data_IF_998733172126
#
_entry.id   IF_998733172126
#
_cell.length_a   1.000
_cell.length_b   1.000
_cell.length_c   1.000
_cell.angle_alpha   90.00
_cell.angle_beta   90.00
_cell.angle_gamma   90.00
#
_symmetry.space_group_name_H-M   'P 1'
#
loop_
_entity.id
_entity.type
_entity.pdbx_description
1 polymer ?
#
# COMPACT_ATOMS: atom_id res chain seq x y z
N UNK A 1 -17.02 -26.08 -0.54
CA UNK A 1 -17.08 -25.55 0.57
C UNK A 1 -16.03 -25.25 0.86
N UNK A 2 -14.72 -24.87 1.36
CA UNK A 2 -13.96 -25.03 1.94
C UNK A 2 -13.91 -24.39 3.26
N UNK A 3 -13.91 -25.03 4.08
CA UNK A 3 -14.17 -24.77 5.73
C UNK A 3 -13.12 -23.25 6.09
N UNK A 4 -13.54 -22.14 6.47
CA UNK A 4 -12.87 -21.28 6.78
C UNK A 4 -12.56 -21.67 8.73
N UNK A 5 -11.45 -21.97 8.54
CA UNK A 5 -10.70 -22.37 10.23
C UNK A 5 -9.53 -22.08 10.15
N UNK A 6 -9.15 -20.78 10.06
CA UNK A 6 -7.68 -20.52 10.81
C UNK A 6 -6.40 -20.66 10.21
N UNK A 7 -6.79 -20.44 8.68
CA UNK A 7 -5.31 -20.14 7.91
C UNK A 7 -4.89 -18.87 7.89
N UNK A 8 -3.62 -18.47 8.27
CA UNK A 8 -3.22 -17.26 8.38
C UNK A 8 -3.16 -16.96 6.57
N UNK A 9 -3.62 -15.91 5.76
CA UNK A 9 -3.32 -15.92 4.23
C UNK A 9 -1.39 -15.10 4.45
N UNK A 10 -0.95 -15.19 3.77
CA UNK A 10 0.32 -15.55 3.62
C UNK A 10 0.82 -14.45 2.07
N UNK A 11 1.24 -13.82 2.18
CA UNK A 11 1.75 -13.38 0.62
C UNK A 11 2.33 -14.49 -0.16
N UNK A 12 2.83 -15.28 -0.07
CA UNK A 12 3.42 -16.42 -0.58
C UNK A 12 1.87 -17.60 -1.13
N UNK A 13 1.09 -17.55 -0.37
CA UNK A 13 -0.37 -18.10 -0.47
C UNK A 13 -1.06 -17.21 -1.22
N UNK A 14 -1.12 -15.84 -1.31
CA UNK A 14 -1.56 -15.09 -2.43
C UNK A 14 -1.02 -15.38 -4.06
N UNK A 15 0.34 -15.09 -3.88
CA UNK A 15 1.34 -15.21 -5.09
C UNK A 15 0.93 -16.78 -5.74
N UNK A 16 0.73 -18.09 -5.10
CA UNK A 16 0.40 -18.59 -5.37
C UNK A 16 -1.06 -19.34 -5.84
N UNK A 17 -1.75 -18.77 -5.67
CA UNK A 17 -3.60 -18.57 -5.86
C UNK A 17 -3.28 -17.94 -7.36
N UNK A 18 -2.90 -16.81 -7.30
CA UNK A 18 -2.56 -15.80 -8.43
C UNK A 18 -1.85 -16.48 -9.45
N UNK A 19 -1.21 -16.96 -9.78
CA UNK A 19 -0.16 -18.06 -10.42
C UNK A 19 -1.00 -19.36 -11.01
N UNK A 20 -1.75 -20.12 -10.23
CA UNK A 20 -2.49 -20.66 -10.45
C UNK A 20 -4.48 -20.04 -11.41
N UNK A 21 -4.47 -19.29 -10.80
CA UNK A 21 -5.57 -18.46 -11.32
C UNK A 21 -5.05 -18.01 -12.73
N UNK A 22 -4.23 -17.65 -13.01
CA UNK A 22 -3.46 -16.84 -14.83
C UNK A 22 -3.16 -18.35 -15.38
N UNK A 23 -2.70 -19.52 -14.78
CA UNK A 23 -2.18 -20.68 -15.64
C UNK A 23 -3.24 -21.30 -16.11
N UNK A 24 -4.64 -21.54 -15.36
CA UNK A 24 -6.05 -21.95 -15.57
C UNK A 24 -6.57 -21.09 -16.77
N UNK A 25 -6.09 -19.80 -17.00
CA UNK A 25 -6.62 -19.01 -17.91
C UNK A 25 -5.55 -18.57 -19.15
N UNK A 26 -4.65 -19.10 -19.28
CA UNK A 26 -3.55 -18.77 -20.14
C UNK A 26 -3.37 -17.32 -20.29
N UNK A 27 -3.17 -16.68 -18.76
CA UNK A 27 -3.55 -15.25 -18.52
C UNK A 27 -1.94 -15.06 -19.11
N UNK A 28 -0.56 -15.74 -18.64
CA UNK A 28 0.70 -15.74 -18.74
C UNK A 28 1.62 -14.95 -19.76
N UNK A 29 0.43 -14.91 -20.96
CA UNK A 29 0.95 -14.18 -22.10
C UNK A 29 0.82 -12.65 -22.21
N UNK A 30 -0.35 -12.07 -21.37
CA UNK A 30 -0.21 -11.10 -21.04
C UNK A 30 0.14 -10.52 -20.20
N UNK A 31 0.88 -11.44 -19.09
CA UNK A 31 1.24 -10.68 -17.87
C UNK A 31 2.22 -9.89 -17.94
N UNK A 32 3.29 -9.33 -18.69
CA UNK A 32 3.78 -8.40 -18.64
C UNK A 32 4.33 -7.51 -17.11
N UNK A 33 5.41 -7.08 -17.13
CA UNK A 33 5.43 -6.21 -15.68
C UNK A 33 4.55 -4.85 -16.01
N UNK A 34 4.95 -4.21 -17.60
CA UNK A 34 4.19 -3.07 -17.55
C UNK A 34 2.48 -2.85 -17.46
N UNK A 35 1.86 -4.56 -18.12
CA UNK A 35 0.47 -4.24 -18.18
C UNK A 35 0.07 -4.75 -16.69
N UNK A 36 0.63 -5.41 -15.76
CA UNK A 36 0.47 -5.75 -14.45
C UNK A 36 0.44 -4.35 -13.57
N UNK A 37 1.54 -3.40 -13.94
CA UNK A 37 1.92 -1.95 -12.88
C UNK A 37 0.04 -1.39 -13.51
N UNK A 38 0.08 -1.23 -14.86
CA UNK A 38 -0.92 -0.27 -15.57
C UNK A 38 -2.01 -1.01 -14.96
N UNK A 39 -2.75 -2.09 -14.64
CA UNK A 39 -3.66 -2.65 -14.15
C UNK A 39 -3.94 -2.33 -12.63
N UNK A 40 -3.23 -2.61 -11.95
CA UNK A 40 -2.77 -1.88 -10.42
C UNK A 40 -3.03 -0.63 -10.64
N UNK A 41 -2.37 0.37 -11.16
CA UNK A 41 -2.81 1.73 -11.44
C UNK A 41 -4.14 2.18 -11.32
N UNK A 42 -4.96 1.31 -12.36
CA UNK A 42 -6.73 1.33 -12.51
C UNK A 42 -7.28 0.91 -11.11
N UNK A 43 -6.85 0.33 -10.83
CA UNK A 43 -7.65 -0.48 -9.19
C UNK A 43 -7.13 0.36 -8.15
N UNK A 44 -6.40 1.03 -8.18
CA UNK A 44 -5.82 2.11 -7.17
C UNK A 44 -6.91 3.28 -7.41
N UNK A 45 -7.40 3.52 -8.85
CA UNK A 45 -8.11 4.70 -9.64
C UNK A 45 -9.45 4.35 -8.74
N UNK A 46 -10.04 3.06 -9.03
CA UNK A 46 -11.33 2.31 -8.39
C UNK A 46 -11.27 2.68 -7.02
N UNK A 47 -10.09 2.60 -6.27
CA UNK A 47 -9.80 2.39 -4.61
C UNK A 47 -10.20 3.75 -4.38
N UNK A 48 -9.58 5.13 -5.17
CA UNK A 48 -9.72 6.59 -4.71
C UNK A 48 -11.23 6.93 -5.05
N UNK A 49 -11.97 6.23 -6.31
CA UNK A 49 -13.32 7.06 -6.71
C UNK A 49 -14.25 6.49 -5.50
N UNK A 50 -13.97 5.58 -4.01
CA UNK A 50 -14.63 5.20 -3.29
C UNK A 50 -14.81 6.49 -2.36
N UNK A 51 -13.56 6.92 -2.20
CA UNK A 51 -13.34 8.49 -1.13
C UNK A 51 -13.47 9.53 -1.84
N UNK A 52 -13.85 9.76 -3.13
CA UNK A 52 -13.54 11.15 -4.11
C UNK A 52 -15.04 12.00 -3.68
N UNK A 53 -15.97 11.97 -3.21
CA UNK A 53 -17.24 12.60 -2.56
C UNK A 53 -17.36 12.38 -1.17
N UNK A 54 -16.70 11.76 -0.45
CA UNK A 54 -16.24 11.78 0.90
C UNK A 54 -15.88 12.58 1.76
N UNK A 55 -16.86 13.56 2.39
CA UNK A 55 -15.84 14.78 3.43
C UNK A 55 -14.49 13.79 3.88
N UNK A 56 -14.36 14.46 5.46
CA UNK A 56 -13.64 13.75 6.18
C UNK A 56 -14.23 12.70 6.75
N UNK A 57 -13.28 11.59 6.24
CA UNK A 57 -13.74 9.90 6.80
C UNK A 57 -13.30 9.34 8.30
N UNK A 58 -14.09 9.36 9.18
CA UNK A 58 -13.63 9.00 10.56
C UNK A 58 -12.96 7.67 10.66
N UNK A 59 -12.25 7.23 11.63
CA UNK A 59 -11.53 6.00 11.72
C UNK A 59 -12.42 5.20 12.28
N UNK A 60 -12.37 3.73 11.35
CA UNK A 60 -13.39 3.06 11.13
C UNK A 60 -14.76 2.41 10.92
N UNK A 61 -14.42 3.70 10.02
CA UNK A 61 -15.92 3.81 8.78
C UNK A 61 -17.40 3.78 9.51
N UNK A 62 -17.80 4.61 10.53
CA UNK A 62 -19.06 3.98 11.36
C UNK A 62 -19.88 4.57 10.72
N UNK A 63 -20.04 5.24 9.56
CA UNK A 63 -20.89 6.11 9.22
C UNK A 63 -21.19 5.34 7.67
N UNK A 64 -20.33 4.23 7.44
CA UNK A 64 -20.63 3.29 6.11
C UNK A 64 -21.69 2.14 6.38
N UNK A 65 -22.13 1.88 5.23
CA UNK A 65 -23.04 0.61 5.31
C UNK A 65 -22.65 -0.87 5.06
N UNK A 66 -22.83 -1.87 4.90
CA UNK A 66 -21.90 -3.17 4.36
C UNK A 66 -21.75 -3.24 3.61
N UNK A 67 -22.20 -2.95 2.38
CA UNK A 67 -22.28 -3.07 1.16
C UNK A 67 -21.18 -1.83 0.64
N UNK A 68 -21.18 -0.66 1.12
CA UNK A 68 -19.81 -0.05 0.84
C UNK A 68 -18.42 -0.67 1.85
N UNK A 69 -18.59 -0.74 3.15
CA UNK A 69 -17.30 -1.56 3.52
C UNK A 69 -17.02 -2.84 2.75
N UNK A 70 -17.89 -3.81 2.57
CA UNK A 70 -17.50 -4.99 1.26
C UNK A 70 -16.73 -4.52 -0.01
N UNK A 71 -17.12 -3.58 -0.67
CA UNK A 71 -16.51 -2.96 -1.70
C UNK A 71 -15.40 -2.53 -1.56
N UNK A 72 -14.99 -1.23 -0.58
CA UNK A 72 -13.52 -0.87 -0.03
C UNK A 72 -12.97 -2.03 0.12
N UNK A 73 -13.58 -3.11 0.78
CA UNK A 73 -12.87 -4.59 0.80
C UNK A 73 -12.09 -5.13 -0.30
N UNK A 74 -12.83 -4.99 -0.95
CA UNK A 74 -12.34 -5.91 -2.61
C UNK A 74 -11.52 -5.28 -3.56
N UNK A 75 -11.71 -3.39 -3.52
CA UNK A 75 -10.79 -2.63 -4.22
C UNK A 75 -9.29 -2.92 -3.14
N UNK A 76 -9.26 -2.89 -2.09
CA UNK A 76 -8.46 -2.80 -1.35
C UNK A 76 -7.47 -4.34 -1.88
N UNK A 77 -8.29 -5.35 -1.43
CA UNK A 77 -8.16 -6.86 -2.63
C UNK A 77 -7.43 -6.85 -3.46
N UNK A 78 -8.11 -5.86 -4.63
CA UNK A 78 -7.35 -5.71 -6.06
C UNK A 78 -6.03 -4.82 -5.79
N UNK A 79 -6.04 -4.54 -5.30
CA UNK A 79 -4.36 -3.35 -5.31
C UNK A 79 -3.56 -4.36 -5.09
N UNK A 80 -3.70 -5.03 -3.47
CA UNK A 80 -2.99 -6.16 -2.79
C UNK A 80 -2.82 -7.51 -4.11
N UNK A 81 -3.95 -7.64 -4.78
CA UNK A 81 -3.43 -8.92 -5.42
C UNK A 81 -2.76 -8.72 -6.82
N UNK A 82 -3.09 -7.34 -7.29
CA UNK A 82 -2.14 -7.07 -8.64
C UNK A 82 -0.73 -6.57 -8.19
N UNK A 83 -0.46 -6.09 -6.82
CA UNK A 83 1.07 -5.74 -6.16
C UNK A 83 1.77 -7.12 -6.25
N UNK A 84 1.18 -8.29 -5.42
CA UNK A 84 1.84 -9.64 -5.37
C UNK A 84 2.14 -10.17 -6.70
N UNK A 85 1.54 -9.86 -7.47
CA UNK A 85 0.87 -10.81 -9.15
C UNK A 85 2.65 -9.86 -10.13
N UNK A 86 2.65 -8.74 -9.99
CA UNK A 86 3.44 -7.86 -10.51
C UNK A 86 4.94 -8.12 -9.88
N UNK A 87 4.72 -8.41 -7.88
CA UNK A 87 6.45 -8.70 -7.70
C UNK A 87 6.46 -10.11 -7.99
N UNK A 88 6.02 -11.32 -7.63
CA UNK A 88 6.21 -12.58 -8.37
C UNK A 88 6.46 -12.44 -9.77
N UNK A 89 6.40 -11.41 -10.68
CA UNK A 89 6.41 -11.69 -12.43
C UNK A 89 7.83 -11.21 -12.39
N UNK A 90 8.35 -10.18 -11.33
CA UNK A 90 9.65 -9.70 -11.40
C UNK A 90 10.58 -10.35 -10.31
N UNK A 91 10.60 -11.12 -10.17
CA UNK A 91 10.64 -12.00 -9.04
C UNK A 91 11.89 -11.54 -7.37
N UNK A 92 10.48 -10.42 -7.46
CA UNK A 92 10.96 -9.81 -6.12
C UNK A 92 10.06 -10.54 -5.10
N UNK A 93 10.47 -10.73 -3.81
CA UNK A 93 10.38 -11.17 -2.62
C UNK A 93 9.43 -10.04 -1.87
N UNK A 94 8.29 -9.70 -1.86
CA UNK A 94 7.76 -8.78 -1.50
C UNK A 94 7.86 -8.71 0.32
N UNK A 95 7.20 -9.52 0.35
CA UNK A 95 7.46 -9.83 2.02
C UNK A 95 8.86 -9.53 2.65
N UNK A 96 9.91 -10.03 2.32
CA UNK A 96 11.39 -9.55 2.69
C UNK A 96 11.46 -7.91 2.20
N UNK A 97 10.99 -7.53 0.90
CA UNK A 97 11.36 -6.27 0.67
C UNK A 97 10.65 -4.93 1.47
N UNK A 98 9.47 -5.67 2.11
CA UNK A 98 8.72 -4.81 2.64
C UNK A 98 9.47 -4.60 4.18
N UNK A 99 9.72 -5.73 5.08
CA UNK A 99 10.16 -5.66 5.86
C UNK A 99 11.68 -5.51 5.92
N UNK A 100 12.43 -5.43 5.29
CA UNK A 100 13.86 -4.21 5.10
C UNK A 100 13.14 -2.99 5.13
N UNK A 101 11.91 -2.69 4.24
CA UNK A 101 11.90 -0.83 4.38
C UNK A 101 11.67 -0.51 5.19
N UNK A 102 10.49 -1.36 6.31
CA UNK A 102 10.22 -1.21 7.59
C UNK A 102 11.25 -0.61 8.70
N UNK A 103 12.51 -1.60 8.50
CA UNK A 103 13.57 -1.64 9.28
C UNK A 103 14.33 0.02 8.47
N UNK A 104 14.11 0.15 7.36
CA UNK A 104 15.17 1.42 7.25
C UNK A 104 14.16 2.92 7.72
N UNK A 105 12.84 3.14 7.31
CA UNK A 105 12.18 3.65 8.03
C UNK A 105 12.40 3.67 9.79
N UNK A 106 12.51 2.78 9.95
CA UNK A 106 12.54 3.26 12.05
C UNK A 106 14.07 3.80 11.95
N UNK A 107 15.00 4.01 10.93
CA UNK A 107 16.27 4.17 11.05
C UNK A 107 15.90 5.55 10.69
N UNK A 108 15.86 6.24 9.75
CA UNK A 108 15.19 6.95 8.97
C UNK A 108 14.19 7.92 9.99
N UNK A 109 13.38 7.74 10.87
CA UNK A 109 12.46 8.46 11.91
C UNK A 109 12.86 7.68 13.57
N UNK A 110 13.69 7.48 14.12
CA UNK A 110 13.70 7.43 15.85
C UNK A 110 12.95 7.97 16.66
N UNK A 111 12.27 7.34 17.53
CA UNK A 111 11.37 7.28 18.68
C UNK A 111 11.39 8.49 19.27
N UNK A 112 12.87 9.33 19.16
CA UNK A 112 13.35 10.31 19.89
C UNK A 112 12.63 11.54 19.48
N UNK A 113 13.05 11.27 18.17
CA UNK A 113 12.44 12.70 17.18
C UNK A 113 11.07 12.98 16.82
N UNK A 114 10.00 11.69 17.42
CA UNK A 114 8.82 11.47 17.16
C UNK A 114 8.33 11.79 18.02
N UNK A 115 8.88 11.81 19.84
CA UNK A 115 8.23 12.49 20.63
C UNK A 115 7.89 13.52 21.23
N UNK A 116 9.49 14.71 20.52
CA UNK A 116 9.93 15.61 20.99
C UNK A 116 9.00 17.26 19.79
N UNK A 117 8.64 15.94 18.68
CA UNK A 117 8.13 17.25 17.84
C UNK A 117 6.67 17.66 17.68
N UNK A 118 6.05 17.44 19.21
CA UNK A 118 5.18 17.99 19.64
C UNK A 118 5.59 19.09 20.83
N UNK A 119 6.43 19.58 20.70
CA UNK A 119 7.02 20.69 21.20
C UNK A 119 7.76 22.24 20.89
N UNK A 120 8.41 21.63 19.70
CA UNK A 120 9.39 22.41 18.88
C UNK A 120 9.94 22.17 17.45
N UNK A 121 8.74 23.27 17.13
CA UNK A 121 9.54 23.69 15.47
C UNK A 121 10.80 24.56 15.67
N UNK A 122 11.94 23.37 15.37
CA UNK A 122 13.15 23.54 15.00
C UNK A 122 14.37 23.22 14.86
N UNK A 123 14.37 22.18 14.20
CA UNK A 123 15.46 21.15 13.85
C UNK A 123 15.65 20.28 12.43
N UNK A 124 14.69 20.38 11.76
CA UNK A 124 14.28 19.54 10.43
C UNK A 124 15.59 20.14 9.43
N UNK A 125 15.83 21.09 9.41
CA UNK A 125 17.07 21.02 8.10
C UNK A 125 18.20 20.91 8.30
N UNK A 126 18.51 20.12 8.44
CA UNK A 126 19.99 19.53 8.80
C UNK A 126 20.10 18.07 7.99
N UNK A 127 18.48 17.13 8.10
CA UNK A 127 18.52 15.73 7.78
C UNK A 127 18.83 15.52 6.36
N UNK A 128 18.84 16.42 5.61
CA UNK A 128 18.35 16.44 4.12
C UNK A 128 19.85 15.72 3.05
N UNK A 129 20.61 15.39 4.12
CA UNK A 129 22.04 14.94 3.50
C UNK A 129 22.30 13.30 3.22
N UNK A 130 21.34 12.56 3.44
CA UNK A 130 21.83 11.03 3.33
C UNK A 130 21.20 10.70 1.51
N UNK A 131 21.80 10.37 0.60
CA UNK A 131 21.61 10.12 -0.67
C UNK A 131 21.82 8.79 -1.52
N UNK A 132 20.91 9.18 -2.43
CA UNK A 132 20.96 8.32 -4.12
C UNK A 132 19.94 7.29 -3.86
N UNK A 133 19.10 6.85 -2.87
CA UNK A 133 17.96 5.84 -3.51
C UNK A 133 16.38 6.82 -2.80
N UNK A 134 16.19 7.71 -2.68
CA UNK A 134 14.98 8.42 -2.14
C UNK A 134 14.09 8.78 -3.68
N UNK A 135 13.04 7.87 -3.66
CA UNK A 135 11.96 8.33 -4.76
C UNK A 135 10.61 7.63 -4.08
N UNK A 136 9.55 8.65 -3.76
CA UNK A 136 9.00 9.72 -4.24
C UNK A 136 8.70 10.19 -2.73
N UNK A 137 8.39 11.23 -2.31
CA UNK A 137 8.39 12.12 -1.13
C UNK A 137 8.08 11.33 0.03
N UNK A 138 8.98 10.65 0.93
CA UNK A 138 8.99 9.85 1.99
C UNK A 138 7.84 9.21 2.91
N UNK A 139 6.73 8.53 1.81
CA UNK A 139 5.86 8.10 1.99
C UNK A 139 4.64 8.61 3.49
N UNK A 140 4.41 9.82 2.82
CA UNK A 140 4.10 10.45 3.94
C UNK A 140 4.39 10.79 5.26
N UNK A 141 4.92 11.72 5.32
CA UNK A 141 6.43 11.96 6.61
C UNK A 141 5.73 12.40 8.02
N UNK A 142 4.18 11.52 8.21
CA UNK A 142 2.53 12.39 7.77
C UNK A 142 1.90 11.03 8.06
N UNK A 143 1.44 10.78 7.56
CA UNK A 143 0.06 10.22 7.98
C UNK A 143 -0.80 11.21 8.62
N UNK A 144 -0.16 11.32 9.96
CA UNK A 144 -0.89 12.56 11.04
C UNK A 144 -0.12 13.59 11.69
N UNK A 145 0.63 14.31 11.09
CA UNK A 145 1.46 15.23 11.43
C UNK A 145 2.54 16.02 10.39
N UNK A 146 2.75 17.43 10.05
CA UNK A 146 1.27 18.85 10.42
C UNK A 146 0.70 18.82 8.91
N UNK A 147 -0.55 18.62 8.93
CA UNK A 147 -1.20 19.20 8.01
C UNK A 147 -1.17 19.24 6.43
N UNK A 148 -1.92 18.29 5.97
CA UNK A 148 -2.45 18.02 4.51
C UNK A 148 -2.48 18.76 3.86
N UNK A 149 -1.79 18.98 2.65
CA UNK A 149 -2.30 20.13 1.82
C UNK A 149 -1.96 19.23 0.16
N UNK A 150 -2.86 18.24 0.17
CA UNK A 150 -2.57 17.98 -1.37
C UNK A 150 -3.72 19.15 -2.08
N UNK A 151 -2.83 19.65 -2.85
CA UNK A 151 -4.06 20.43 -4.02
C UNK A 151 -3.51 19.68 -5.15
N UNK A 152 -4.39 18.33 -5.31
CA UNK A 152 -4.77 17.57 -6.66
C UNK A 152 -5.54 18.85 -7.56
N UNK A 153 -5.15 19.07 -8.51
CA UNK A 153 -5.67 20.33 -10.00
C UNK A 153 -7.04 19.93 -9.81
#
# INVERSE_FOLDING_TARGET
MVKEGDQSVTLDLLKQKMAEFARERDWDKSHSPRNLLLALVGEVGELSEIFQWKGEVPKGLPDWNEEERVHLGEELSDVLLYLVRLSDICGIDLGRAALRKVQLNALKYPVSLSKSASSKNQEWRNFTRWSIYGNAFDMITILFGEKCRYRFI
#
